data_IF_673753925369
#
_entry.id   IF_673753925369
#
_cell.length_a   1.000
_cell.length_b   1.000
_cell.length_c   1.000
_cell.angle_alpha   90.00
_cell.angle_beta   90.00
_cell.angle_gamma   90.00
#
_symmetry.space_group_name_H-M   'P 1'
#
loop_
_entity.id
_entity.type
_entity.pdbx_description
1 polymer ?
#
# COMPACT_ATOMS: atom_id res chain seq x y z
N UNK A 1 -2.33 14.67 9.68
CA UNK A 1 -2.31 13.81 8.18
C UNK A 1 -1.15 14.49 7.25
N UNK A 2 -0.49 13.41 7.35
CA UNK A 2 1.02 13.63 6.47
C UNK A 2 0.33 13.37 4.84
N UNK A 3 1.63 14.61 4.64
CA UNK A 3 1.57 14.44 3.04
C UNK A 3 1.95 13.39 2.37
N UNK A 4 1.02 13.41 0.72
CA UNK A 4 1.24 11.84 -0.10
C UNK A 4 2.45 12.26 -0.43
N UNK A 5 3.18 13.19 -0.57
CA UNK A 5 4.99 12.96 -1.02
C UNK A 5 5.46 11.69 0.41
N UNK A 6 5.29 12.27 1.63
CA UNK A 6 6.28 11.88 2.52
C UNK A 6 5.68 10.27 2.67
N UNK A 7 4.09 9.64 2.56
CA UNK A 7 3.90 8.30 2.75
C UNK A 7 4.38 7.85 1.50
N UNK A 8 4.69 8.16 0.26
CA UNK A 8 4.86 7.69 -1.09
C UNK A 8 6.28 7.23 -1.34
N UNK A 9 7.09 8.22 -0.57
CA UNK A 9 8.90 8.11 0.32
C UNK A 9 8.69 6.93 1.09
N UNK A 10 7.90 6.84 2.05
CA UNK A 10 7.61 5.98 2.59
C UNK A 10 7.66 4.68 2.12
N UNK A 11 6.59 4.54 1.12
CA UNK A 11 5.96 3.25 0.69
C UNK A 11 7.43 3.00 -0.03
N UNK A 12 8.18 3.65 -0.84
CA UNK A 12 9.24 3.52 -1.42
C UNK A 12 10.64 3.06 -0.68
N UNK A 13 10.84 3.33 0.66
CA UNK A 13 12.06 3.28 1.68
C UNK A 13 11.75 1.90 2.58
N UNK A 14 10.47 1.31 2.67
CA UNK A 14 9.51 0.15 3.55
C UNK A 14 9.17 -0.75 2.52
N UNK A 15 9.82 -2.15 2.63
CA UNK A 15 9.24 -2.86 1.93
C UNK A 15 8.11 -3.70 2.66
N UNK A 16 8.12 -3.69 4.11
CA UNK A 16 7.64 -4.71 5.13
C UNK A 16 6.82 -3.48 6.43
N UNK A 17 5.99 -1.79 5.68
CA UNK A 17 5.30 -1.36 5.99
C UNK A 17 3.92 -1.75 6.87
N UNK A 18 4.19 -2.16 7.84
CA UNK A 18 2.54 -2.54 8.66
C UNK A 18 1.52 -1.70 8.95
N UNK A 19 1.66 -0.52 8.81
CA UNK A 19 0.81 0.64 9.10
C UNK A 19 0.50 1.67 7.43
N UNK A 20 0.97 0.86 6.39
CA UNK A 20 0.68 1.90 5.45
C UNK A 20 0.60 0.81 3.96
N UNK A 21 -0.34 1.24 3.24
CA UNK A 21 -0.82 0.00 1.89
C UNK A 21 -1.05 0.51 1.36
N UNK A 22 -0.31 0.20 0.03
CA UNK A 22 -0.81 0.98 -1.35
C UNK A 22 -1.60 -0.26 -2.22
N UNK A 23 -2.89 0.30 -2.74
CA UNK A 23 -3.22 -0.27 -3.88
C UNK A 23 -3.58 0.56 -5.09
N UNK A 24 -3.87 -0.29 -6.15
CA UNK A 24 -4.30 0.18 -7.41
C UNK A 24 -5.65 0.53 -7.27
N UNK A 25 -6.61 0.66 -6.33
CA UNK A 25 -7.65 1.31 -6.33
C UNK A 25 -8.36 1.16 -7.77
N UNK A 26 -8.57 0.08 -8.57
CA UNK A 26 -9.09 -0.19 -9.59
C UNK A 26 -10.68 -0.81 -9.02
N UNK A 27 -11.14 -0.82 -8.16
CA UNK A 27 -12.35 -0.67 -7.92
C UNK A 27 -11.68 -0.99 -5.83
N UNK A 28 -13.22 -1.50 -5.18
CA UNK A 28 -13.07 -1.23 -3.86
C UNK A 28 -13.29 -2.90 -3.38
N UNK A 29 -12.50 -3.65 -3.82
CA UNK A 29 -12.50 -5.17 -3.65
C UNK A 29 -12.12 -5.48 -2.40
N UNK A 30 -12.52 -6.81 -1.91
CA UNK A 30 -12.48 -7.55 -0.87
C UNK A 30 -10.90 -7.23 -0.01
N UNK A 31 -9.67 -7.18 -1.08
CA UNK A 31 -8.43 -6.91 -0.60
C UNK A 31 -8.06 -5.45 0.03
N UNK A 32 -9.35 -4.35 -0.22
CA UNK A 32 -9.20 -3.36 0.62
C UNK A 32 -9.80 -3.23 1.68
N UNK A 33 -10.96 -4.17 1.49
CA UNK A 33 -11.86 -4.56 3.50
C UNK A 33 -11.23 -5.47 4.53
N UNK A 34 -10.24 -6.47 3.21
CA UNK A 34 -9.35 -7.68 4.87
C UNK A 34 -7.99 -6.42 5.18
N UNK A 35 -7.65 -5.47 4.58
CA UNK A 35 -6.94 -4.34 5.04
C UNK A 35 -7.03 -3.31 6.06
N UNK A 36 -8.33 -3.07 5.74
CA UNK A 36 -8.90 -1.97 6.98
C UNK A 36 -9.48 -3.15 8.12
N UNK A 37 -9.93 -4.35 7.95
CA UNK A 37 -9.89 -5.19 9.00
C UNK A 37 -8.75 -5.68 9.55
N UNK A 38 -7.55 -5.83 9.05
CA UNK A 38 -6.34 -5.68 9.68
C UNK A 38 -5.80 -5.05 10.37
N UNK A 39 -5.90 -3.47 10.19
CA UNK A 39 -5.54 -2.27 10.29
C UNK A 39 -6.31 -2.06 11.73
N UNK A 40 -8.16 -2.42 12.18
CA UNK A 40 -8.76 -2.22 13.11
C UNK A 40 -8.37 -2.90 13.98
N UNK A 41 -8.14 -4.16 13.64
CA UNK A 41 -7.81 -5.56 14.72
C UNK A 41 -6.46 -5.47 15.25
N UNK A 42 -5.30 -4.80 14.88
CA UNK A 42 -4.21 -5.19 15.64
C UNK A 42 -3.96 -3.93 16.59
N UNK A 43 -4.12 -4.87 18.16
CA UNK A 43 -3.72 -3.44 19.46
C UNK A 43 -2.28 -3.41 19.11
N UNK A 44 -2.05 -1.58 19.32
CA UNK A 44 -1.37 -1.03 18.87
C UNK A 44 -1.11 -0.28 18.11
N UNK A 45 -1.64 -0.65 16.99
CA UNK A 45 -1.30 -0.26 15.67
C UNK A 45 -2.49 1.18 16.16
N UNK A 46 -2.08 2.64 16.04
CA UNK A 46 -3.39 3.42 15.92
C UNK A 46 -3.80 3.64 14.90
N UNK A 47 -4.26 2.68 14.10
CA UNK A 47 -5.32 2.47 12.42
C UNK A 47 -3.81 2.29 11.46
N UNK A 48 -4.29 2.45 10.44
CA UNK A 48 -3.18 2.71 8.93
C UNK A 48 -3.54 3.44 8.01
N UNK A 49 -2.81 3.47 6.91
CA UNK A 49 -3.19 4.31 6.06
C UNK A 49 -3.23 3.32 4.30
N UNK A 50 -4.51 3.63 3.46
CA UNK A 50 -4.39 2.80 2.85
C UNK A 50 -4.42 3.75 1.41
N UNK A 51 -3.33 3.93 0.67
CA UNK A 51 -3.13 5.00 -0.40
C UNK A 51 -3.45 4.40 -1.37
N UNK A 52 -4.82 4.77 -2.07
CA UNK A 52 -5.43 4.27 -3.42
C UNK A 52 -4.57 4.87 -4.69
N UNK A 53 -5.02 4.16 -6.13
CA UNK A 53 -4.78 5.36 -7.37
C UNK A 53 -2.98 4.54 -7.67
N UNK A 54 -2.10 3.74 -6.61
CA UNK A 54 -1.06 3.70 -6.72
C UNK A 54 -0.15 2.08 -6.66
N UNK A 55 0.92 2.18 -7.37
CA UNK A 55 1.35 0.59 -7.52
C UNK A 55 2.94 0.72 -7.25
N UNK A 56 3.23 -0.03 -7.24
CA UNK A 56 4.58 -0.45 -7.15
C UNK A 56 5.26 -0.15 -8.65
N UNK A 57 6.20 0.70 -9.19
CA UNK A 57 6.71 -0.42 -10.19
C UNK A 57 7.20 -1.34 -10.05
N UNK A 58 6.80 -2.54 -10.99
CA UNK A 58 7.28 -3.61 -10.90
C UNK A 58 8.70 -3.39 -12.34
N UNK A 59 9.92 -3.49 -11.93
CA UNK A 59 10.61 -3.18 -12.73
C UNK A 59 10.49 -4.82 -13.60
N UNK A 60 9.70 -4.45 -14.53
CA UNK A 60 10.26 -5.30 -15.77
C UNK A 60 11.32 -5.23 -16.44
N UNK A 61 12.27 -6.53 -16.32
CA UNK A 61 13.34 -6.54 -16.68
C UNK A 61 13.61 -6.58 -18.38
N UNK A 62 14.05 -5.91 -18.88
CA UNK A 62 14.33 -5.54 -20.21
C UNK A 62 14.95 -6.72 -21.27
N UNK A 63 13.88 -7.32 -21.24
CA UNK A 63 14.46 -8.63 -21.99
C UNK A 63 12.91 -9.63 -22.30
N UNK A 64 12.34 -9.95 -21.67
CA UNK A 64 11.13 -10.55 -21.49
C UNK A 64 10.30 -10.74 -22.78
N UNK A 65 10.81 -10.79 -23.83
CA UNK A 65 9.48 -11.21 -25.08
C UNK A 65 9.57 -12.69 -25.03
N UNK A 66 8.58 -13.79 -24.69
CA UNK A 66 8.46 -14.57 -25.58
C UNK A 66 6.83 -14.51 -25.30
#
# INVERSE_FOLDING_TARGET
MEPLKDIIERLNNSDESTSIEAKRGSAIDKSIMETICAFSNEPDLEGGTIVLGVVREEHLPAGSID
#
